data_IF_640551950819
#
_entry.id   IF_640551950819
#
_cell.length_a   1.000
_cell.length_b   1.000
_cell.length_c   1.000
_cell.angle_alpha   90.00
_cell.angle_beta   90.00
_cell.angle_gamma   90.00
#
_symmetry.space_group_name_H-M   'P 1'
#
loop_
_entity.id
_entity.type
_entity.pdbx_description
1 polymer ?
#
# COMPACT_ATOMS: atom_id res chain seq x y z
N UNK A 1 42.27 -19.23 -17.24
CA UNK A 1 41.88 -17.81 -16.74
C UNK A 1 40.72 -17.22 -16.66
N UNK A 2 40.46 -16.86 -18.27
CA UNK A 2 39.04 -16.59 -18.82
C UNK A 2 38.08 -16.94 -18.05
N UNK A 3 37.71 -18.12 -18.60
CA UNK A 3 36.47 -18.98 -18.14
C UNK A 3 35.79 -18.67 -16.64
N UNK A 4 36.90 -18.76 -15.91
CA UNK A 4 36.67 -18.68 -14.44
C UNK A 4 35.75 -17.34 -14.10
N UNK A 5 36.60 -16.33 -14.44
CA UNK A 5 35.85 -14.61 -14.30
C UNK A 5 34.65 -14.82 -14.81
N UNK A 6 34.18 -15.79 -16.05
CA UNK A 6 33.10 -15.20 -16.62
C UNK A 6 32.25 -15.71 -15.60
N UNK A 7 32.46 -17.17 -15.25
CA UNK A 7 31.23 -18.04 -14.23
C UNK A 7 31.45 -17.37 -13.10
N UNK A 8 32.18 -16.43 -12.62
CA UNK A 8 32.26 -15.84 -11.29
C UNK A 8 31.04 -14.26 -11.46
N UNK A 9 30.97 -13.72 -12.55
CA UNK A 9 30.80 -12.41 -13.18
C UNK A 9 29.02 -13.35 -13.17
N UNK A 10 28.98 -14.23 -13.60
CA UNK A 10 27.38 -14.92 -14.10
C UNK A 10 26.73 -15.10 -12.42
N UNK A 11 27.56 -15.53 -11.41
CA UNK A 11 27.21 -16.34 -10.24
C UNK A 11 26.72 -14.34 -9.26
N UNK A 12 27.21 -13.71 -9.74
CA UNK A 12 26.82 -12.39 -8.86
C UNK A 12 25.45 -11.90 -9.50
N UNK A 13 24.61 -12.11 -10.30
CA UNK A 13 23.39 -12.19 -10.91
C UNK A 13 22.03 -12.94 -10.15
N UNK A 14 22.87 -14.09 -9.79
CA UNK A 14 22.21 -15.72 -9.13
C UNK A 14 22.33 -15.03 -7.64
N UNK A 15 23.10 -14.47 -6.92
CA UNK A 15 23.28 -13.90 -5.65
C UNK A 15 22.21 -12.80 -5.38
N UNK A 16 21.92 -12.16 -6.02
CA UNK A 16 20.84 -10.72 -6.38
C UNK A 16 19.45 -11.24 -6.39
N UNK A 17 19.21 -12.67 -7.31
CA UNK A 17 18.01 -12.67 -7.13
C UNK A 17 17.62 -13.49 -6.46
N UNK A 18 19.10 -14.47 -5.32
CA UNK A 18 18.62 -15.35 -3.78
C UNK A 18 18.63 -14.08 -2.79
N UNK A 19 19.37 -12.76 -2.60
CA UNK A 19 18.80 -12.00 -2.12
C UNK A 19 17.15 -11.41 -1.67
N UNK A 20 16.69 -11.30 -3.10
CA UNK A 20 15.51 -10.60 -3.29
C UNK A 20 14.25 -11.82 -2.96
N UNK A 21 14.68 -13.34 -2.60
CA UNK A 21 13.67 -13.54 -1.59
C UNK A 21 13.43 -13.83 -0.63
N UNK A 22 14.63 -13.53 0.09
CA UNK A 22 14.83 -13.23 1.40
C UNK A 22 14.42 -12.01 2.40
N UNK A 23 14.03 -11.08 1.59
CA UNK A 23 13.25 -9.49 2.22
C UNK A 23 12.04 -9.80 2.66
N UNK A 24 11.65 -8.69 3.61
CA UNK A 24 10.65 -8.81 4.09
C UNK A 24 9.72 -8.63 2.78
N UNK A 25 8.83 -9.36 3.16
CA UNK A 25 7.84 -9.73 1.93
C UNK A 25 6.16 -8.44 2.06
N UNK A 26 6.08 -7.76 0.73
CA UNK A 26 4.51 -7.35 1.56
C UNK A 26 3.03 -8.26 1.58
N UNK A 27 2.58 -7.47 2.35
CA UNK A 27 1.35 -8.22 2.83
C UNK A 27 0.75 -8.98 1.70
N UNK A 28 -0.27 -10.14 1.74
CA UNK A 28 -0.82 -10.92 0.81
C UNK A 28 -1.44 -10.06 0.32
N UNK A 29 -1.60 -10.16 -0.95
CA UNK A 29 -2.51 -9.60 -2.16
C UNK A 29 -4.33 -10.00 -1.36
N UNK A 30 -4.48 -11.45 -1.20
CA UNK A 30 -5.82 -11.60 -0.45
C UNK A 30 -6.10 -11.38 1.03
N UNK A 31 -7.13 -10.97 1.35
CA UNK A 31 -6.74 -10.68 2.93
C UNK A 31 -7.62 -12.25 3.36
N UNK A 32 -7.45 -12.36 4.55
CA UNK A 32 -8.18 -13.47 5.41
C UNK A 32 -9.36 -13.72 5.00
N UNK A 33 -10.61 -14.14 4.86
CA UNK A 33 -11.75 -14.83 4.40
C UNK A 33 -12.68 -14.22 5.76
N UNK A 34 -12.14 -14.51 6.75
CA UNK A 34 -12.65 -13.40 7.97
C UNK A 34 -12.49 -12.12 8.45
N UNK A 35 -11.72 -11.46 7.51
CA UNK A 35 -11.42 -10.33 6.84
C UNK A 35 -12.16 -9.26 5.67
N UNK A 36 -12.37 -10.50 5.24
CA UNK A 36 -12.98 -9.54 3.61
C UNK A 36 -14.08 -9.02 3.99
N UNK A 37 -14.20 -7.94 3.69
CA UNK A 37 -15.50 -6.67 3.83
C UNK A 37 -16.99 -7.57 2.70
N UNK A 38 -17.76 -6.99 3.39
CA UNK A 38 -18.98 -7.86 2.94
C UNK A 38 -19.51 -7.04 1.43
N UNK A 39 -20.04 -8.36 0.34
CA UNK A 39 -20.06 -7.46 -1.06
C UNK A 39 -20.82 -6.14 -1.49
N UNK A 40 -21.58 -6.21 -0.17
CA UNK A 40 -22.06 -4.78 -0.04
C UNK A 40 -21.53 -3.61 0.26
N UNK A 41 -19.70 -3.56 0.27
CA UNK A 41 -18.70 -2.76 0.78
C UNK A 41 -18.24 -1.96 -0.61
N UNK A 42 -17.99 -0.97 -0.43
CA UNK A 42 -18.67 0.15 0.44
C UNK A 42 -19.83 0.83 0.29
N UNK A 43 -20.75 0.43 1.27
CA UNK A 43 -22.39 0.74 0.96
C UNK A 43 -22.67 2.58 1.06
N UNK A 44 -21.48 2.66 1.58
CA UNK A 44 -21.71 5.00 1.47
C UNK A 44 -20.46 5.47 1.55
N UNK A 45 -19.99 4.90 1.46
CA UNK A 45 -18.39 5.60 1.25
C UNK A 45 -17.48 6.48 2.39
N UNK A 46 -18.40 6.33 3.48
CA UNK A 46 -17.88 7.19 4.45
C UNK A 46 -16.57 7.29 5.11
N UNK A 47 -15.38 8.02 5.02
CA UNK A 47 -14.03 7.37 5.38
C UNK A 47 -13.90 8.59 6.64
N UNK A 48 -13.58 7.59 7.75
CA UNK A 48 -12.87 8.21 8.88
C UNK A 48 -11.56 8.46 9.36
N UNK A 49 -10.74 9.20 9.64
CA UNK A 49 -9.32 9.42 10.22
C UNK A 49 -9.48 9.91 11.88
N UNK A 50 -8.93 8.73 12.87
CA UNK A 50 -9.11 9.04 14.00
C UNK A 50 -7.50 9.20 14.43
N UNK A 51 -6.90 9.79 15.11
CA UNK A 51 -5.66 9.68 15.22
C UNK A 51 -4.28 9.24 14.24
N UNK A 52 -4.49 9.55 12.92
CA UNK A 52 -4.08 9.03 12.09
C UNK A 52 -2.74 9.23 11.84
N UNK A 53 -1.38 8.63 11.80
CA UNK A 53 -0.60 9.53 11.59
C UNK A 53 0.39 8.45 10.83
N UNK A 54 1.27 9.09 9.95
CA UNK A 54 1.95 8.60 8.45
C UNK A 54 3.40 8.79 8.49
N UNK A 55 4.38 7.57 8.44
CA UNK A 55 5.89 8.33 7.96
C UNK A 55 6.13 7.44 7.14
N UNK A 56 7.20 7.64 5.78
CA UNK A 56 7.80 6.99 5.08
C UNK A 56 8.95 5.78 5.49
N UNK A 57 9.33 5.72 6.21
CA UNK A 57 10.48 4.92 7.40
C UNK A 57 10.46 4.47 8.87
N UNK A 58 10.83 3.68 9.34
CA UNK A 58 10.34 2.95 10.77
C UNK A 58 11.36 4.07 11.22
N UNK A 59 11.86 4.87 11.01
CA UNK A 59 13.04 6.20 11.43
C UNK A 59 12.90 7.32 11.11
N UNK A 60 11.99 7.84 9.88
CA UNK A 60 12.15 8.70 9.49
C UNK A 60 10.74 9.86 10.18
N UNK A 61 11.09 11.06 9.84
CA UNK A 61 9.73 11.78 10.04
C UNK A 61 8.60 11.64 9.90
N UNK A 62 7.95 11.85 10.93
CA UNK A 62 6.39 11.62 10.53
C UNK A 62 5.57 12.83 9.62
N UNK A 63 4.80 12.55 8.50
CA UNK A 63 4.59 13.33 7.74
C UNK A 63 3.11 13.65 7.81
N UNK A 64 2.31 12.91 7.82
CA UNK A 64 0.73 13.07 8.53
C UNK A 64 0.92 12.92 9.93
N UNK A 65 0.17 14.38 10.69
CA UNK A 65 0.23 14.12 12.23
C UNK A 65 -1.17 14.68 12.87
N UNK A 66 -1.44 13.80 13.58
CA UNK A 66 -2.99 13.61 14.60
C UNK A 66 -3.66 13.69 13.67
N UNK A 67 -4.24 13.03 12.12
CA UNK A 67 -4.91 13.70 11.61
C UNK A 67 -6.46 13.10 12.20
N UNK A 68 -7.49 14.13 12.22
CA UNK A 68 -8.80 13.64 13.08
C UNK A 68 -10.04 14.19 11.68
N UNK A 69 -10.52 13.84 10.78
CA UNK A 69 -11.15 14.69 10.10
C UNK A 69 -12.52 13.27 9.87
N UNK A 70 -13.42 13.34 9.25
CA UNK A 70 -14.57 12.30 8.46
C UNK A 70 -14.80 13.44 7.34
N UNK A 71 -14.67 12.13 6.02
CA UNK A 71 -15.58 12.50 4.82
C UNK A 71 -16.58 11.95 4.57
N UNK A 72 -17.80 12.80 4.50
CA UNK A 72 -19.37 11.80 4.23
C UNK A 72 -18.73 11.36 3.04
N UNK A 73 -20.26 10.33 3.16
CA UNK A 73 -20.78 9.89 1.93
C UNK A 73 -20.67 11.12 0.60
N UNK A 74 -20.24 10.53 -0.75
CA UNK A 74 -20.55 11.73 -1.92
C UNK A 74 -19.43 13.20 -1.66
N UNK A 75 -19.02 13.55 -0.17
CA UNK A 75 -18.30 14.59 -0.08
C UNK A 75 -16.92 14.68 -1.01
N UNK A 76 -16.64 15.65 -2.48
CA UNK A 76 -15.64 16.13 -2.50
C UNK A 76 -14.85 16.97 -1.63
N UNK A 77 -13.77 16.24 -1.38
CA UNK A 77 -12.63 16.77 -0.95
C UNK A 77 -12.13 17.55 -1.66
N UNK A 78 -11.50 18.67 -1.07
CA UNK A 78 -9.92 19.66 -2.13
C UNK A 78 -9.24 19.71 -0.96
N UNK A 79 -8.23 19.65 -1.49
CA UNK A 79 -6.96 19.38 -1.37
C UNK A 79 -5.95 20.96 -1.40
N UNK A 80 -5.17 21.61 -0.15
CA UNK A 80 -4.46 22.69 -0.72
C UNK A 80 -2.87 22.00 -1.26
N UNK A 81 -2.65 22.47 -2.18
CA UNK A 81 -1.21 22.00 -2.77
C UNK A 81 -0.28 22.40 -1.84
N UNK A 82 0.54 21.42 -1.04
CA UNK A 82 1.89 21.46 -0.23
C UNK A 82 2.62 20.08 -0.98
N UNK A 83 3.85 20.85 -1.73
CA UNK A 83 4.40 20.18 -2.23
C UNK A 83 4.50 18.60 -2.47
N UNK A 84 4.72 17.89 -1.26
CA UNK A 84 4.22 16.51 -0.56
C UNK A 84 3.05 16.20 0.00
N UNK A 85 2.14 16.61 0.42
CA UNK A 85 0.96 16.23 1.39
C UNK A 85 -0.10 15.45 0.81
N UNK A 86 -0.57 15.98 -0.75
CA UNK A 86 -1.35 15.16 -1.52
C UNK A 86 -1.01 14.15 -1.86
N UNK A 87 -0.07 13.52 -2.61
CA UNK A 87 0.44 12.08 -3.13
C UNK A 87 0.37 11.28 -1.40
N UNK A 88 0.85 11.80 -0.33
CA UNK A 88 0.71 11.17 0.45
C UNK A 88 -0.47 10.84 1.31
N UNK A 89 -1.29 11.99 1.61
CA UNK A 89 -2.78 11.97 1.89
C UNK A 89 -3.79 10.82 0.98
N UNK A 90 -3.63 10.87 -0.68
CA UNK A 90 -3.91 9.84 -1.04
C UNK A 90 -3.59 8.46 -1.29
N UNK A 91 -1.89 8.09 -0.83
CA UNK A 91 -1.88 6.92 -0.47
C UNK A 91 -2.10 6.70 1.03
N UNK A 92 -2.14 7.20 1.80
CA UNK A 92 -2.58 6.56 3.28
C UNK A 92 -4.73 6.53 3.23
N UNK A 93 -5.42 7.56 1.83
CA UNK A 93 -6.50 6.84 1.50
C UNK A 93 -6.63 5.80 0.86
N UNK A 94 -5.95 5.26 -0.06
CA UNK A 94 -5.58 4.14 -1.08
C UNK A 94 -5.32 2.99 0.55
N UNK A 95 -4.42 3.19 0.80
CA UNK A 95 -4.23 1.91 2.18
C UNK A 95 -5.04 1.78 2.99
N UNK A 96 -6.23 2.58 3.11
CA UNK A 96 -7.04 2.62 3.86
C UNK A 96 -8.43 2.04 3.13
N UNK A 97 -8.62 2.02 1.39
CA UNK A 97 -9.52 1.93 0.82
C UNK A 97 -9.27 0.90 0.25
N UNK A 98 -8.00 0.42 -0.80
CA UNK A 98 -7.57 -0.75 -1.24
C UNK A 98 -7.26 -1.72 -0.45
N UNK A 99 -7.19 -1.98 1.31
CA UNK A 99 -6.95 -2.79 1.99
C UNK A 99 -8.64 -3.72 1.82
N UNK A 100 -9.50 -2.61 1.92
CA UNK A 100 -10.83 -3.10 1.89
C UNK A 100 -11.27 -3.31 0.51
N UNK A 101 -11.08 -2.57 -1.19
CA UNK A 101 -11.55 -2.71 -2.28
C UNK A 101 -10.82 -3.71 -3.19
N UNK A 102 -9.47 -3.95 -2.95
CA UNK A 102 -8.38 -4.96 -3.43
C UNK A 102 -9.04 -5.92 -3.55
N UNK A 103 -9.54 -5.94 -2.37
CA UNK A 103 -10.13 -7.74 -2.15
C UNK A 103 -11.88 -7.36 -2.90
N UNK A 104 -12.23 -6.52 -3.24
CA UNK A 104 -13.54 -7.14 -4.01
C UNK A 104 -13.56 -6.77 -5.57
N UNK A 105 -12.38 -6.36 -6.14
CA UNK A 105 -12.26 -6.04 -7.94
C UNK A 105 -11.44 -7.15 -8.47
N UNK A 106 -11.20 -8.00 -7.32
CA UNK A 106 -10.51 -9.43 -8.27
C UNK A 106 -11.33 -10.58 -8.48
N UNK A 107 -12.52 -10.48 -7.78
CA UNK A 107 -13.88 -11.21 -8.23
C UNK A 107 -14.65 -10.86 -9.22
N UNK A 108 -14.72 -9.61 -9.78
CA UNK A 108 -15.76 -9.50 -10.92
C UNK A 108 -14.25 -9.66 -12.01
N UNK A 109 -13.07 -10.33 -12.21
CA UNK A 109 -12.50 -10.34 -13.36
C UNK A 109 -12.47 -12.07 -13.78
N UNK A 110 -13.67 -12.59 -13.48
CA UNK A 110 -14.24 -14.24 -14.08
C UNK A 110 -15.15 -13.99 -14.64
N UNK A 111 -15.94 -13.47 -15.61
CA UNK A 111 -16.55 -13.53 -16.68
C UNK A 111 -15.82 -13.46 -17.93
#
# INVERSE_FOLDING_TARGET
MRQSAELENQMTSVERVLEFTRIEHEPDLESTPDKKPPPTWPKFGKIEFIDTTMRYSKTGATVLKHLNFIIKPKEKVKYRYTYTTKAKFFLKIKEKVYILDFISQLMCYNI
#
